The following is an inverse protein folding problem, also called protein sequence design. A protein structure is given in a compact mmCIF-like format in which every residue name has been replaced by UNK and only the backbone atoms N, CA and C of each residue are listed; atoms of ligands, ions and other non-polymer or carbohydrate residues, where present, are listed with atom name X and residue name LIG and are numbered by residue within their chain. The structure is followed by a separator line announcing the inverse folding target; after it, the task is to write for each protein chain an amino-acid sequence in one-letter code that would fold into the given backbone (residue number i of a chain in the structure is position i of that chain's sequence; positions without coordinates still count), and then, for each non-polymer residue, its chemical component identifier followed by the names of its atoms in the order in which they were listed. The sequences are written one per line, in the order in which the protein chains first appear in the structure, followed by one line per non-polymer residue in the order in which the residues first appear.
data_IF_107729284317
#
_entry.id   IF_107729284317
#
_cell.length_a   1.000
_cell.length_b   1.000
_cell.length_c   1.000
_cell.angle_alpha   90.00
_cell.angle_beta   90.00
_cell.angle_gamma   90.00
#
_symmetry.space_group_name_H-M   'P 1'
#
loop_
_entity.id
_entity.type
_entity.pdbx_description
1 polymer ?
#
# COMPACT_ATOMS: atom_id res chain seq x y z
N UNK A 1 0.87 33.17 65.58
CA UNK A 1 0.95 33.36 64.18
C UNK A 1 1.37 32.32 63.71
N UNK A 2 0.47 31.29 63.97
CA UNK A 2 0.60 30.03 62.88
C UNK A 2 0.29 29.82 61.39
N UNK A 3 1.29 30.08 60.46
CA UNK A 3 1.17 29.51 59.30
C UNK A 3 1.31 28.11 58.60
N UNK A 4 -0.07 27.58 58.01
CA UNK A 4 -0.45 26.77 57.81
C UNK A 4 -0.29 26.47 56.05
N UNK A 5 1.01 25.62 56.04
CA UNK A 5 1.60 25.07 55.20
C UNK A 5 0.24 24.31 53.79
N UNK A 6 -0.05 24.68 52.86
CA UNK A 6 -0.71 24.10 52.03
C UNK A 6 0.33 23.32 51.25
N UNK A 7 -0.03 21.62 51.57
CA UNK A 7 1.41 20.37 50.46
C UNK A 7 -0.42 20.28 49.21
N UNK A 8 -0.03 20.95 48.11
CA UNK A 8 -0.70 20.61 47.12
C UNK A 8 0.05 19.03 46.27
N UNK A 9 -0.54 17.83 46.58
CA UNK A 9 -0.01 16.66 46.66
C UNK A 9 -0.59 16.71 45.20
N UNK A 10 -0.69 16.55 43.91
CA UNK A 10 -0.36 17.11 42.57
C UNK A 10 -0.40 15.12 41.98
N UNK A 11 -1.84 14.66 42.04
CA UNK A 11 -1.85 12.95 41.53
C UNK A 11 -1.45 13.21 40.02
N UNK A 12 -0.38 12.81 39.62
CA UNK A 12 -0.03 12.74 38.16
C UNK A 12 -0.60 11.25 37.58
N UNK A 13 -1.47 10.87 36.97
CA UNK A 13 -2.49 10.02 37.38
C UNK A 13 -1.79 9.62 35.80
N UNK A 14 -0.02 9.27 35.60
CA UNK A 14 0.31 8.50 34.23
C UNK A 14 -0.80 7.59 33.99
N UNK A 15 -1.69 7.57 32.82
CA UNK A 15 -2.14 6.38 32.01
C UNK A 15 -1.14 6.01 31.22
N UNK A 16 -0.38 4.86 31.62
CA UNK A 16 -0.25 4.02 31.23
C UNK A 16 -1.11 3.65 29.61
N UNK A 17 -0.75 3.85 28.50
CA UNK A 17 -1.00 3.67 27.55
C UNK A 17 -0.22 2.32 27.53
N UNK A 18 -0.84 0.97 27.83
CA UNK A 18 -0.16 -0.48 28.12
C UNK A 18 -0.48 -0.40 26.59
N UNK A 19 1.32 -0.97 25.71
CA UNK A 19 0.87 -1.23 24.95
C UNK A 19 0.72 -2.71 25.19
N UNK A 20 -0.13 -3.20 23.70
CA UNK A 20 -1.28 -4.59 23.73
C UNK A 20 -0.02 -4.98 23.12
N UNK A 21 -0.29 -6.34 24.07
CA UNK A 21 0.59 -7.76 24.01
C UNK A 21 0.40 -8.42 22.75
N UNK A 22 1.08 -8.41 21.90
CA UNK A 22 0.98 -9.55 20.72
C UNK A 22 0.19 -10.57 20.50
N UNK A 23 1.40 -11.43 21.99
CA UNK A 23 1.16 -12.85 22.53
C UNK A 23 0.10 -12.82 23.36
N UNK A 24 -0.66 -11.87 23.97
CA UNK A 24 -1.71 -12.13 24.68
C UNK A 24 -2.99 -12.45 24.12
N UNK A 25 -3.48 -11.86 22.54
CA UNK A 25 -4.27 -11.72 21.29
C UNK A 25 -4.06 -13.05 20.13
N UNK A 26 -2.64 -13.02 19.94
CA UNK A 26 -2.25 -13.42 18.21
C UNK A 26 -1.05 -14.64 18.71
N UNK A 27 -1.27 -15.73 17.61
CA UNK A 27 -0.49 -16.45 17.80
C UNK A 27 0.70 -15.72 16.70
N UNK A 28 1.90 -16.55 16.85
CA UNK A 28 2.79 -16.44 15.98
C UNK A 28 2.44 -16.61 14.19
N UNK A 29 1.39 -16.57 13.55
CA UNK A 29 0.79 -17.22 12.41
C UNK A 29 -0.37 -16.07 11.38
N UNK A 30 -0.33 -16.45 10.49
CA UNK A 30 -1.18 -15.50 9.66
C UNK A 30 -2.63 -16.20 9.61
N UNK A 31 -3.21 -15.30 9.41
CA UNK A 31 -4.83 -15.84 8.92
C UNK A 31 -4.71 -15.12 7.63
N UNK A 32 -5.37 -15.50 6.64
CA UNK A 32 -5.40 -15.04 5.32
C UNK A 32 -6.72 -14.94 5.23
N UNK A 33 -7.09 -14.01 4.60
CA UNK A 33 -8.75 -13.63 4.57
C UNK A 33 -9.08 -13.22 3.06
N UNK A 34 -9.82 -14.30 2.33
CA UNK A 34 -9.79 -13.65 0.86
C UNK A 34 -11.21 -13.16 0.87
N UNK A 35 -11.23 -12.22 0.66
CA UNK A 35 -12.15 -11.40 0.05
C UNK A 35 -13.17 -10.95 -1.70
N UNK A 36 -14.24 -11.24 -2.10
CA UNK A 36 -14.92 -10.41 -3.28
C UNK A 36 -15.42 -9.09 -2.94
N UNK A 37 -14.79 -8.02 -3.87
CA UNK A 37 -15.46 -6.94 -3.57
C UNK A 37 -15.77 -7.11 -4.90
N UNK A 38 -17.15 -6.35 -5.07
CA UNK A 38 -18.43 -6.62 -6.00
C UNK A 38 -19.27 -5.16 -6.46
N UNK A 39 -19.68 -5.41 -7.09
CA UNK A 39 -21.21 -3.85 -7.56
C UNK A 39 -20.85 -3.29 -8.57
N UNK A 40 -21.37 -2.04 -8.58
CA UNK A 40 -21.25 -1.16 -9.54
C UNK A 40 -20.91 0.52 -9.21
N UNK A 41 -21.11 1.10 -10.00
CA UNK A 41 -21.18 2.85 -9.32
C UNK A 41 -21.71 3.69 -8.29
N UNK A 42 -22.61 2.31 -7.82
CA UNK A 42 -24.06 2.86 -6.74
C UNK A 42 -24.16 2.11 -5.57
N UNK A 43 -24.10 0.58 -5.92
CA UNK A 43 -24.45 -0.63 -5.21
C UNK A 43 -22.84 -1.31 -4.85
N UNK A 44 -22.58 -1.36 -4.09
CA UNK A 44 -21.15 -2.24 -3.73
C UNK A 44 -21.71 -3.05 -2.22
N UNK A 45 -21.05 -3.86 -2.59
CA UNK A 45 -21.00 -5.15 -1.45
C UNK A 45 -19.41 -6.27 -1.55
N UNK A 46 -19.31 -6.51 -0.69
CA UNK A 46 -17.82 -7.37 0.37
C UNK A 46 -18.65 -8.79 0.64
N UNK A 47 -17.60 -9.75 -0.01
CA UNK A 47 -18.09 -11.09 0.50
C UNK A 47 -16.82 -11.90 1.20
N UNK A 48 -17.01 -12.90 1.84
CA UNK A 48 -15.57 -13.18 2.39
C UNK A 48 -16.15 -14.72 0.85
N UNK A 49 -14.96 -15.26 0.99
CA UNK A 49 -14.56 -16.37 0.23
C UNK A 49 -13.99 -17.39 0.48
N UNK A 50 -12.91 -16.97 1.08
CA UNK A 50 -11.98 -18.25 1.65
C UNK A 50 -11.36 -17.23 2.74
N UNK A 51 -11.33 -18.37 3.94
CA UNK A 51 -10.12 -18.43 4.79
C UNK A 51 -8.64 -19.32 4.98
N UNK A 52 -7.98 -18.66 5.36
CA UNK A 52 -6.65 -19.44 5.20
C UNK A 52 -5.87 -19.56 6.54
N UNK A 53 -4.74 -20.20 7.46
CA UNK A 53 -4.20 -20.50 8.19
C UNK A 53 -2.41 -20.51 7.21
N UNK A 54 -1.41 -19.25 7.70
CA UNK A 54 0.01 -19.50 7.23
C UNK A 54 0.80 -19.67 8.48
N UNK A 55 1.71 -20.37 8.12
CA UNK A 55 2.61 -20.93 9.33
C UNK A 55 3.23 -19.79 9.85
N UNK A 56 3.40 -18.40 9.58
CA UNK A 56 4.39 -17.72 10.01
C UNK A 56 3.57 -16.45 10.05
N UNK A 57 3.24 -15.37 10.58
CA UNK A 57 2.95 -14.48 11.06
C UNK A 57 4.39 -13.02 10.90
N UNK A 58 4.40 -12.32 9.93
CA UNK A 58 5.42 -11.52 8.91
C UNK A 58 5.33 -10.21 9.24
N UNK A 59 3.88 -9.82 9.55
CA UNK A 59 3.69 -8.92 9.84
C UNK A 59 4.04 -7.87 11.44
N UNK A 60 3.83 -6.44 11.63
CA UNK A 60 3.92 -5.93 12.98
C UNK A 60 3.18 -6.24 13.96
N UNK A 61 4.25 -6.61 15.05
CA UNK A 61 3.62 -6.93 16.41
C UNK A 61 3.42 -5.94 17.41
N UNK A 62 3.34 -4.38 17.09
CA UNK A 62 3.32 -3.18 17.73
C UNK A 62 2.45 -1.88 16.84
N UNK A 63 2.06 -1.42 17.47
CA UNK A 63 0.82 0.13 17.13
C UNK A 63 -0.27 -0.92 16.51
N UNK A 64 -0.72 -2.11 17.30
CA UNK A 64 -1.85 -2.83 16.67
C UNK A 64 -2.87 -2.30 16.32
N UNK A 65 -3.61 -1.77 17.33
CA UNK A 65 -4.46 -0.66 17.08
C UNK A 65 -4.72 0.50 16.31
N UNK A 66 -3.88 1.13 16.01
CA UNK A 66 -2.92 2.19 15.05
C UNK A 66 -3.13 1.90 13.44
N UNK A 67 -3.36 2.74 12.51
CA UNK A 67 -3.00 2.90 11.06
C UNK A 67 -1.95 4.26 10.87
N UNK A 68 -0.58 3.65 9.98
CA UNK A 68 0.13 4.71 9.43
C UNK A 68 -0.47 5.20 8.63
N UNK A 69 -1.66 5.01 7.64
CA UNK A 69 -2.50 5.92 7.00
C UNK A 69 -3.57 5.38 6.96
N UNK A 70 -4.52 6.64 6.65
CA UNK A 70 -6.23 5.96 6.18
C UNK A 70 -6.48 5.04 5.59
N UNK A 71 -5.53 4.88 4.13
CA UNK A 71 -6.71 4.33 2.98
C UNK A 71 -7.80 4.65 2.26
N UNK A 72 -8.22 3.59 1.45
CA UNK A 72 -9.46 3.69 0.89
C UNK A 72 -10.19 2.80 1.63
N UNK A 73 -9.92 1.94 2.24
CA UNK A 73 -10.59 0.87 3.12
C UNK A 73 -10.02 0.28 4.25
N UNK A 74 -10.60 -0.28 5.40
CA UNK A 74 -10.01 -0.84 6.59
C UNK A 74 -10.25 -1.94 7.05
N UNK A 75 -9.41 -2.67 7.85
CA UNK A 75 -10.06 -4.06 8.56
C UNK A 75 -9.77 -4.22 10.03
N UNK A 76 -10.73 -4.04 10.36
CA UNK A 76 -10.72 -4.03 12.34
C UNK A 76 -11.12 -5.64 12.47
N UNK A 77 -10.06 -6.13 13.54
CA UNK A 77 -10.39 -7.42 14.25
C UNK A 77 -10.59 -6.44 15.99
N UNK A 78 -11.91 -7.28 16.30
CA UNK A 78 -12.26 -7.06 17.77
C UNK A 78 -12.27 -8.50 18.22
N UNK A 79 -11.83 -8.12 19.73
CA UNK A 79 -12.48 -9.00 20.34
C UNK A 79 -14.31 -9.37 20.95
N UNK A 80 -14.69 -10.74 20.52
CA UNK A 80 -15.72 -11.11 20.11
C UNK A 80 -17.03 -10.19 21.54
N UNK A 81 -16.44 -10.29 22.86
CA UNK A 81 -16.85 -9.59 24.04
C UNK A 81 -16.91 -8.51 24.25
N UNK A 82 -15.72 -8.30 24.57
CA UNK A 82 -15.56 -6.64 24.89
C UNK A 82 -15.51 -5.86 23.78
N UNK A 83 -15.58 -6.24 22.57
CA UNK A 83 -15.15 -5.33 21.26
C UNK A 83 -14.24 -4.36 21.18
N UNK A 84 -13.33 -4.68 22.17
CA UNK A 84 -11.94 -4.09 22.28
C UNK A 84 -11.20 -4.33 21.06
N UNK A 85 -10.47 -3.06 20.33
CA UNK A 85 -9.83 -3.06 19.03
C UNK A 85 -8.56 -3.76 19.17
N UNK A 86 -8.65 -5.18 18.40
CA UNK A 86 -7.01 -6.09 18.73
C UNK A 86 -6.12 -5.95 17.38
N UNK A 87 -6.69 -5.68 16.50
CA UNK A 87 -5.84 -5.31 15.20
C UNK A 87 -6.97 -4.60 14.44
N UNK A 88 -5.45 -3.85 13.43
CA UNK A 88 -5.79 -3.35 12.59
C UNK A 88 -5.15 -2.50 11.19
N UNK A 89 -5.87 -2.45 10.12
CA UNK A 89 -4.66 -2.00 9.30
C UNK A 89 -5.75 -1.60 7.63
N UNK A 90 -5.36 -0.89 6.64
CA UNK A 90 -5.71 -0.23 5.86
C UNK A 90 -5.46 -0.20 4.47
N UNK A 91 -6.02 -0.10 3.92
CA UNK A 91 -5.86 -0.40 2.27
C UNK A 91 -6.05 0.31 1.01
N UNK A 92 -5.76 0.39 -0.12
CA UNK A 92 -6.81 0.70 -1.12
C UNK A 92 -6.82 -0.46 -2.23
N UNK A 93 -7.72 -0.76 -3.07
CA UNK A 93 -7.90 -1.68 -3.74
C UNK A 93 -8.43 -1.14 -5.41
N UNK A 94 -8.22 -2.02 -6.55
CA UNK A 94 -8.40 -1.59 -7.65
C UNK A 94 -9.68 -1.86 -8.21
N UNK A 95 -11.04 -2.36 -6.97
CA UNK A 95 -12.32 -2.38 -6.97
C UNK A 95 -12.47 -0.98 -7.29
N UNK A 96 -12.21 -0.09 -6.28
CA UNK A 96 -12.43 1.29 -5.70
C UNK A 96 -12.03 2.39 -6.92
N UNK A 97 -11.12 2.13 -7.26
CA UNK A 97 -10.60 2.68 -8.60
C UNK A 97 -11.42 2.81 -9.60
N UNK A 98 -11.74 1.19 -9.97
CA UNK A 98 -12.88 0.88 -11.12
C UNK A 98 -13.84 1.84 -10.59
N UNK A 99 -14.69 1.67 -9.51
CA UNK A 99 -15.95 2.34 -9.55
C UNK A 99 -15.75 4.20 -9.95
N UNK A 100 -14.87 4.57 -10.29
CA UNK A 100 -14.66 6.03 -10.87
C UNK A 100 -15.21 5.84 -12.39
N UNK A 101 -15.06 4.65 -12.74
CA UNK A 101 -14.63 4.55 -14.56
C UNK A 101 -16.37 4.66 -14.82
N UNK A 102 -16.59 5.26 -16.39
CA UNK A 102 -17.65 4.86 -17.28
C UNK A 102 -18.00 3.69 -16.88
N UNK A 103 -17.14 2.47 -17.06
CA UNK A 103 -17.75 1.22 -17.23
C UNK A 103 -18.38 0.95 -16.06
N UNK A 104 -17.92 1.26 -14.61
CA UNK A 104 -18.92 0.85 -13.48
C UNK A 104 -20.32 1.58 -13.21
N UNK A 105 -20.78 2.12 -14.15
CA UNK A 105 -21.92 3.40 -14.49
C UNK A 105 -22.96 2.32 -15.11
N UNK A 106 -22.55 1.40 -15.77
CA UNK A 106 -22.94 0.65 -16.62
C UNK A 106 -23.13 -1.24 -16.32
N UNK A 107 -22.63 -1.42 -15.78
CA UNK A 107 -22.13 -2.88 -15.31
C UNK A 107 -21.50 -3.25 -13.98
N UNK A 108 -21.86 -4.27 -13.20
CA UNK A 108 -21.29 -4.47 -12.22
C UNK A 108 -20.08 -5.73 -12.29
N UNK A 109 -18.86 -5.16 -11.79
CA UNK A 109 -18.04 -6.58 -11.55
C UNK A 109 -17.65 -7.10 -10.39
N UNK A 110 -16.69 -8.26 -9.87
CA UNK A 110 -16.45 -8.66 -8.96
C UNK A 110 -14.71 -8.52 -9.05
N UNK A 111 -14.03 -7.99 -7.82
CA UNK A 111 -12.89 -7.59 -7.49
C UNK A 111 -11.73 -8.48 -6.43
N UNK A 112 -11.40 -9.56 -6.63
CA UNK A 112 -10.56 -10.21 -6.18
C UNK A 112 -9.55 -9.47 -5.21
N UNK A 113 -9.33 -9.51 -3.48
CA UNK A 113 -9.29 -8.94 -2.58
C UNK A 113 -8.37 -10.06 -1.40
N UNK A 114 -7.20 -10.21 -1.31
CA UNK A 114 -6.63 -11.02 -0.17
C UNK A 114 -6.04 -10.32 1.44
N UNK A 115 -6.19 -10.30 2.26
CA UNK A 115 -5.76 -9.79 3.58
C UNK A 115 -4.70 -10.22 4.52
N UNK A 116 -3.62 -10.21 4.74
CA UNK A 116 -3.05 -11.27 5.86
C UNK A 116 -3.47 -10.14 7.28
N UNK A 117 -3.58 -10.90 8.26
CA UNK A 117 -3.91 -10.81 9.65
C UNK A 117 -3.24 -11.53 10.91
N UNK A 118 -2.85 -11.25 11.97
CA UNK A 118 -2.08 -12.05 12.99
C UNK A 118 -3.31 -13.05 13.01
N UNK A 119 -3.14 -14.25 13.30
CA UNK A 119 -3.96 -15.06 14.03
C UNK A 119 -4.29 -15.34 14.81
N UNK A 120 -6.09 -15.38 15.37
CA UNK A 120 -6.31 -14.63 16.76
C UNK A 120 -6.20 -16.40 17.53
N UNK A 121 -6.23 -15.87 19.04
CA UNK A 121 -6.12 -17.11 19.75
C UNK A 121 -7.75 -17.40 20.00
N UNK A 122 -8.88 -16.40 20.21
CA UNK A 122 -10.27 -16.48 20.61
C UNK A 122 -10.86 -15.89 19.00
N UNK A 123 -12.08 -16.58 19.13
CA UNK A 123 -12.97 -15.81 18.57
C UNK A 123 -12.78 -14.10 18.40
N UNK A 124 -12.81 -14.24 16.88
CA UNK A 124 -12.95 -12.61 16.59
C UNK A 124 -14.43 -11.99 15.60
N UNK A 125 -14.66 -10.85 16.12
CA UNK A 125 -15.71 -10.01 14.76
C UNK A 125 -14.52 -8.88 13.88
N UNK A 126 -14.60 -9.55 12.66
CA UNK A 126 -13.95 -8.95 11.48
C UNK A 126 -14.55 -7.74 11.14
N UNK A 127 -14.40 -6.61 10.98
CA UNK A 127 -15.18 -5.53 9.98
C UNK A 127 -14.27 -5.00 8.93
N UNK A 128 -15.18 -5.19 7.86
CA UNK A 128 -13.97 -4.46 6.37
C UNK A 128 -15.03 -3.39 6.11
N UNK A 129 -14.25 -2.29 6.04
CA UNK A 129 -15.24 -1.05 5.24
C UNK A 129 -14.41 -0.36 4.38
N UNK A 130 -14.88 -0.37 3.25
CA UNK A 130 -14.44 0.81 2.48
C UNK A 130 -15.03 2.34 2.05
N UNK A 131 -14.02 3.58 1.79
CA UNK A 131 -14.62 4.38 1.70
C UNK A 131 -14.80 5.04 0.40
N UNK A 132 -15.00 5.67 -0.20
CA UNK A 132 -15.24 6.44 -1.72
C UNK A 132 -14.10 8.17 -1.03
N UNK A 133 -13.57 8.93 -2.59
CA UNK A 133 -12.91 9.74 -2.42
C UNK A 133 -13.70 11.13 -1.10
N UNK A 134 -14.65 11.00 -1.26
CA UNK A 134 -15.39 11.87 0.20
C UNK A 134 -14.89 11.14 1.65
N UNK A 135 -14.67 10.07 1.54
CA UNK A 135 -14.47 9.61 2.78
C UNK A 135 -15.95 9.28 3.12
N UNK A 136 -16.82 8.58 3.03
CA UNK A 136 -18.08 8.20 3.12
C UNK A 136 -18.09 6.89 3.06
N UNK A 137 -18.32 6.18 3.80
CA UNK A 137 -18.79 4.29 3.94
C UNK A 137 -19.89 4.11 2.26
N UNK A 138 -19.14 3.16 1.73
CA UNK A 138 -19.89 2.74 0.88
C UNK A 138 -20.14 1.33 0.82
N UNK A 139 -19.67 0.49 1.41
CA UNK A 139 -19.86 -1.01 1.96
C UNK A 139 -19.00 -1.09 3.30
N UNK A 140 -19.74 -2.17 3.82
CA UNK A 140 -19.08 -2.16 4.99
C UNK A 140 -19.57 -3.81 5.47
N UNK A 141 -18.68 -4.90 5.87
CA UNK A 141 -19.33 -6.54 6.16
C UNK A 141 -18.65 -6.16 7.20
N UNK A 142 -19.51 -7.02 8.52
CA UNK A 142 -18.97 -7.73 9.64
C UNK A 142 -19.00 -9.77 9.51
N UNK A 143 -18.18 -10.16 9.91
CA UNK A 143 -18.42 -11.46 10.27
C UNK A 143 -17.26 -11.98 11.15
N UNK A 144 -17.96 -13.34 11.62
CA UNK A 144 -16.98 -13.82 12.65
C UNK A 144 -15.96 -14.76 12.65
N UNK A 145 -14.60 -14.77 12.96
CA UNK A 145 -13.63 -15.99 12.76
C UNK A 145 -13.54 -16.28 13.90
N UNK A 146 -13.63 -18.33 13.78
CA UNK A 146 -13.40 -18.99 14.70
C UNK A 146 -12.61 -19.63 14.53
N UNK A 147 -11.07 -19.63 15.45
CA UNK A 147 -9.98 -19.84 15.31
C UNK A 147 -9.61 -21.57 15.10
N UNK A 148 -10.74 -22.28 15.56
CA UNK A 148 -10.90 -23.54 15.42
C UNK A 148 -11.60 -24.31 14.44
N UNK A 149 -12.23 -23.50 13.71
CA UNK A 149 -13.04 -23.58 12.31
C UNK A 149 -12.38 -24.44 11.73
N UNK A 150 -12.85 -26.08 11.15
CA UNK A 150 -12.20 -26.98 10.14
C UNK A 150 -12.15 -26.60 9.31
N UNK A 151 -12.75 -25.39 8.92
CA UNK A 151 -12.92 -24.81 7.28
C UNK A 151 -12.47 -24.02 7.05
N UNK A 152 -11.21 -23.54 7.69
CA UNK A 152 -10.00 -22.69 7.58
C UNK A 152 -9.08 -23.64 7.10
N UNK A 153 -8.63 -23.23 6.02
CA UNK A 153 -7.62 -23.96 4.92
C UNK A 153 -5.72 -23.95 5.88
N UNK A 154 -5.24 -25.27 5.94
CA UNK A 154 -4.06 -24.91 6.43
C UNK A 154 -2.99 -25.01 5.11
N UNK A 155 -2.06 -23.84 4.73
CA UNK A 155 -1.70 -23.28 3.55
C UNK A 155 -0.28 -23.02 3.34
N UNK A 156 0.63 -23.09 2.75
CA UNK A 156 2.24 -22.48 2.76
C UNK A 156 3.07 -24.07 3.99
N UNK A 157 2.85 -25.23 3.73
CA UNK A 157 3.47 -26.64 4.66
C UNK A 157 4.48 -26.75 3.37
N UNK A 158 3.72 -27.19 2.72
CA UNK A 158 4.46 -27.60 1.11
C UNK A 158 4.35 -26.88 -0.02
N UNK A 159 5.12 -27.47 -1.29
CA UNK A 159 4.89 -26.76 -2.09
C UNK A 159 5.42 -25.44 -2.22
N UNK A 160 6.51 -24.81 -1.44
CA UNK A 160 6.79 -23.70 -1.48
C UNK A 160 7.15 -23.12 -2.72
N UNK A 161 7.38 -21.64 -3.14
CA UNK A 161 7.55 -21.39 -4.85
C UNK A 161 8.67 -20.91 -4.17
N UNK A 162 10.37 -21.44 -5.23
CA UNK A 162 11.80 -21.29 -4.63
C UNK A 162 11.48 -20.12 -4.82
N UNK A 163 12.63 -19.54 -3.94
CA UNK A 163 12.81 -17.80 -3.24
C UNK A 163 13.57 -17.85 -3.02
N UNK A 164 14.93 -16.52 -2.98
CA UNK A 164 16.29 -16.11 -2.11
C UNK A 164 15.91 -14.79 -1.42
N UNK A 165 16.49 -14.48 -0.29
CA UNK A 165 17.16 -12.66 -0.03
C UNK A 165 18.05 -12.84 -0.79
N UNK A 166 17.54 -11.24 -1.48
CA UNK A 166 18.44 -10.76 -2.13
C UNK A 166 19.09 -9.26 -1.26
N UNK A 167 18.07 -9.04 0.63
CA UNK A 167 18.60 -8.43 1.38
C UNK A 167 18.05 -9.50 2.27
N UNK A 168 18.88 -9.72 3.40
CA UNK A 168 18.24 -10.30 4.66
C UNK A 168 18.74 -9.68 5.79
N UNK A 169 18.33 -8.38 6.53
CA UNK A 169 18.86 -7.23 7.35
C UNK A 169 18.24 -7.64 8.93
N UNK A 170 17.98 -8.48 8.98
CA UNK A 170 17.16 -8.82 10.46
C UNK A 170 15.78 -10.10 10.08
N UNK A 171 15.18 -10.30 11.50
CA UNK A 171 14.19 -11.23 12.11
C UNK A 171 12.51 -10.82 10.78
N UNK A 172 11.52 -10.89 10.61
CA UNK A 172 10.54 -10.69 10.45
C UNK A 172 9.31 -10.01 11.08
N UNK A 173 10.28 -10.27 12.58
CA UNK A 173 9.14 -9.24 13.36
C UNK A 173 9.95 -7.87 13.22
N UNK A 174 11.09 -7.48 13.03
CA UNK A 174 12.15 -6.41 13.40
C UNK A 174 12.21 -5.59 12.05
N UNK A 175 12.05 -6.00 10.98
CA UNK A 175 11.84 -5.75 9.49
C UNK A 175 10.62 -5.37 8.82
N UNK A 176 10.70 -4.95 7.77
CA UNK A 176 9.72 -4.83 6.22
C UNK A 176 10.15 -5.87 5.81
N UNK A 177 9.09 -7.20 5.65
CA UNK A 177 9.48 -8.10 4.66
C UNK A 177 9.25 -7.74 3.22
N UNK A 178 9.70 -7.39 2.00
CA UNK A 178 9.02 -7.07 0.77
C UNK A 178 9.95 -8.48 -0.59
N UNK A 179 8.57 -8.92 -1.00
CA UNK A 179 8.37 -10.03 -1.97
C UNK A 179 8.34 -9.40 -3.03
N UNK A 180 9.29 -9.78 -4.21
CA UNK A 180 9.76 -9.36 -5.47
C UNK A 180 9.37 -10.85 -6.37
N UNK A 181 8.30 -10.91 -7.27
CA UNK A 181 7.73 -11.97 -7.74
C UNK A 181 8.13 -11.58 -9.43
N UNK A 182 8.20 -12.86 -10.10
CA UNK A 182 7.75 -12.99 -11.65
C UNK A 182 6.81 -12.64 -11.86
N UNK A 183 6.53 -12.07 -12.56
CA UNK A 183 5.60 -12.40 -13.99
C UNK A 183 5.91 -11.88 -15.63
N UNK A 184 5.42 -12.99 -16.05
CA UNK A 184 6.19 -13.20 -17.65
C UNK A 184 7.06 -13.98 -18.29
N UNK A 185 7.84 -14.30 -16.63
CA UNK A 185 8.91 -15.02 -17.21
C UNK A 185 8.82 -16.52 -16.93
N UNK A 186 9.27 -17.18 -17.90
CA UNK A 186 8.93 -18.68 -18.35
C UNK A 186 9.87 -19.09 -17.09
N UNK A 187 9.81 -20.74 -16.72
CA UNK A 187 10.71 -21.25 -16.13
C UNK A 187 12.24 -20.96 -16.80
N UNK A 188 12.16 -20.98 -17.42
CA UNK A 188 13.76 -20.79 -18.59
C UNK A 188 14.13 -19.45 -18.24
N UNK A 189 13.65 -18.31 -18.26
CA UNK A 189 13.96 -17.09 -17.95
C UNK A 189 14.17 -16.43 -16.05
N UNK A 190 14.07 -17.65 -15.78
CA UNK A 190 14.33 -17.58 -13.90
C UNK A 190 15.65 -17.17 -13.86
N UNK A 191 16.76 -17.06 -14.09
CA UNK A 191 18.07 -16.06 -14.18
C UNK A 191 17.53 -14.86 -14.67
N UNK A 192 17.31 -14.64 -15.22
CA UNK A 192 16.85 -13.27 -16.02
C UNK A 192 16.10 -12.54 -14.75
N UNK A 193 14.95 -13.05 -14.16
CA UNK A 193 14.15 -12.72 -13.51
C UNK A 193 14.81 -11.93 -12.15
N UNK A 194 16.25 -12.95 -11.68
CA UNK A 194 16.86 -13.04 -10.48
C UNK A 194 17.32 -11.53 -10.49
N UNK A 195 18.29 -11.21 -12.00
CA UNK A 195 18.92 -9.86 -12.39
C UNK A 195 17.94 -9.12 -12.16
N UNK A 196 16.63 -8.82 -12.67
CA UNK A 196 15.98 -7.97 -13.18
C UNK A 196 15.48 -7.09 -11.35
N UNK A 197 15.20 -8.86 -10.75
CA UNK A 197 15.03 -8.47 -8.97
C UNK A 197 15.87 -7.51 -8.23
N UNK A 198 17.24 -7.88 -8.35
CA UNK A 198 18.29 -7.62 -7.82
C UNK A 198 18.37 -5.92 -8.23
N UNK A 199 18.05 -5.68 -9.49
CA UNK A 199 18.04 -4.07 -9.97
C UNK A 199 16.59 -3.26 -9.24
N UNK A 200 15.39 -3.73 -9.37
CA UNK A 200 14.31 -3.01 -8.69
C UNK A 200 15.10 -3.18 -7.40
N UNK A 201 15.45 -4.20 -6.73
CA UNK A 201 16.15 -3.83 -5.04
C UNK A 201 16.88 -2.98 -5.06
N UNK A 202 18.19 -2.51 -5.73
CA UNK A 202 19.32 -1.65 -5.81
C UNK A 202 18.51 0.04 -5.90
N UNK A 203 17.67 -0.24 -7.14
CA UNK A 203 16.73 0.92 -7.46
C UNK A 203 16.16 1.53 -5.95
N UNK A 204 15.69 1.00 -5.28
CA UNK A 204 14.79 1.52 -4.15
C UNK A 204 15.90 1.42 -3.22
N UNK A 205 17.12 1.70 -2.81
CA UNK A 205 17.74 1.94 -1.90
C UNK A 205 18.96 2.66 -2.28
N UNK A 206 18.66 3.15 -3.33
CA UNK A 206 19.10 4.61 -4.09
C UNK A 206 19.13 5.68 -3.76
N UNK A 207 17.26 5.76 -3.47
CA UNK A 207 16.46 6.89 -2.75
C UNK A 207 16.52 6.77 -1.20
N UNK A 208 16.41 8.10 -0.86
CA UNK A 208 15.96 8.13 0.64
C UNK A 208 15.00 8.41 0.61
N UNK A 209 14.06 7.80 1.74
CA UNK A 209 14.41 7.42 2.76
C UNK A 209 14.91 5.95 3.15
N UNK A 210 14.28 5.29 2.47
CA UNK A 210 15.01 3.67 1.82
C UNK A 210 16.53 3.87 1.77
N UNK A 211 17.24 4.54 1.49
CA UNK A 211 18.70 4.25 1.23
C UNK A 211 19.56 4.18 3.08
N UNK A 212 18.82 5.58 3.69
CA UNK A 212 19.62 5.18 4.74
C UNK A 212 18.66 4.33 5.87
N UNK A 213 17.52 3.78 5.50
CA UNK A 213 16.73 2.82 6.50
C UNK A 213 17.01 1.66 5.94
N UNK A 214 17.92 1.31 4.97
CA UNK A 214 17.62 -0.08 4.24
C UNK A 214 17.98 -0.79 5.42
N UNK A 215 18.43 -0.89 6.35
CA UNK A 215 18.80 -2.04 7.31
C UNK A 215 16.84 -2.67 7.82
N UNK A 216 16.19 -1.75 7.69
CA UNK A 216 14.39 -1.97 8.09
C UNK A 216 14.02 -2.83 7.01
N UNK A 217 14.43 -3.10 5.97
CA UNK A 217 14.09 -4.36 4.91
C UNK A 217 14.72 -5.31 4.94
N UNK A 218 13.54 -6.16 4.71
CA UNK A 218 14.18 -7.70 4.03
C UNK A 218 13.64 -7.75 2.64
N UNK A 219 14.38 -8.19 1.83
CA UNK A 219 13.64 -8.52 0.22
C UNK A 219 14.27 -9.95 -0.07
N UNK A 220 12.80 -10.25 -0.65
CA UNK A 220 12.62 -11.85 -0.66
C UNK A 220 12.63 -11.77 -2.44
N UNK A 221 13.47 -11.95 -3.50
CA UNK A 221 12.99 -12.70 -4.80
C UNK A 221 12.14 -13.71 -4.93
N UNK A 222 11.30 -13.88 -5.44
CA UNK A 222 10.34 -14.87 -5.66
C UNK A 222 9.81 -15.83 -6.63
N UNK A 223 10.07 -16.97 -7.11
CA UNK A 223 10.57 -17.46 -8.76
C UNK A 223 9.07 -18.08 -8.99
N UNK A 224 8.21 -17.21 -9.47
CA UNK A 224 6.85 -17.53 -10.36
C UNK A 224 6.77 -17.86 -11.54
N UNK A 225 6.91 -18.73 -12.04
CA UNK A 225 6.98 -19.33 -13.44
C UNK A 225 5.52 -18.99 -14.33
N UNK A 226 6.22 -18.39 -15.27
CA UNK A 226 4.86 -18.48 -15.92
C UNK A 226 4.87 -19.66 -17.25
N UNK A 227 3.53 -19.18 -17.76
CA UNK A 227 3.47 -20.28 -19.12
C UNK A 227 3.99 -19.81 -20.77
N UNK A 228 3.55 -18.14 -20.13
CA UNK A 228 3.92 -17.67 -21.54
C UNK A 228 5.13 -16.54 -21.11
N UNK A 229 6.17 -15.99 -21.99
CA UNK A 229 7.18 -15.18 -21.83
C UNK A 229 6.18 -13.33 -22.35
N UNK A 230 6.13 -12.90 -21.74
CA UNK A 230 5.89 -11.05 -21.92
C UNK A 230 4.59 -11.11 -21.02
N UNK A 231 3.49 -10.35 -21.35
CA UNK A 231 2.28 -9.38 -21.17
C UNK A 231 1.46 -9.41 -21.94
N UNK A 232 0.32 -9.58 -21.16
CA UNK A 232 -1.12 -9.30 -22.12
C UNK A 232 -1.09 -7.84 -22.49
N UNK A 233 -1.46 -8.00 -23.79
CA UNK A 233 -1.62 -5.85 -24.13
C UNK A 233 -2.50 -6.50 -24.80
N UNK A 234 -3.95 -6.08 -24.96
CA UNK A 234 -5.13 -6.02 -25.16
C UNK A 234 -5.60 -5.29 -25.94
N UNK A 235 -5.46 -3.96 -26.58
CA UNK A 235 -5.12 -2.86 -27.49
C UNK A 235 -4.80 -3.77 -28.67
N UNK A 236 -3.85 -4.70 -28.31
CA UNK A 236 -3.07 -5.26 -29.56
C UNK A 236 -3.79 -6.82 -29.89
N UNK A 237 -4.71 -6.97 -29.30
CA UNK A 237 -5.42 -8.50 -28.77
C UNK A 237 -4.27 -9.38 -28.84
N UNK A 238 -3.17 -9.43 -28.44
CA UNK A 238 -1.92 -9.98 -27.39
C UNK A 238 -2.60 -10.94 -25.90
N UNK A 239 -3.10 -11.92 -25.70
CA UNK A 239 -3.32 -12.65 -24.88
C UNK A 239 -2.04 -13.29 -24.24
N UNK A 240 -1.40 -13.64 -23.02
CA UNK A 240 -0.64 -14.18 -22.17
C UNK A 240 -1.20 -14.96 -21.43
N UNK A 241 -0.79 -16.33 -21.15
CA UNK A 241 -0.85 -16.85 -19.73
C UNK A 241 0.28 -16.60 -19.24
N UNK A 242 0.17 -15.86 -18.09
CA UNK A 242 1.22 -14.92 -17.35
C UNK A 242 0.61 -16.22 -15.56
N UNK A 243 1.76 -15.83 -14.52
CA UNK A 243 1.62 -16.20 -13.71
C UNK A 243 0.52 -15.83 -12.51
N UNK A 244 -0.01 -13.90 -12.79
CA UNK A 244 -1.00 -13.45 -12.18
C UNK A 244 -1.84 -12.94 -13.27
N UNK A 245 -1.51 -13.08 -14.50
CA UNK A 245 -2.87 -12.46 -15.89
C UNK A 245 -2.50 -11.58 -16.42
N UNK A 246 -1.27 -10.13 -15.63
CA UNK A 246 -1.16 -9.00 -15.60
C UNK A 246 -1.50 -8.67 -16.77
N UNK A 247 -2.24 -7.17 -16.91
CA UNK A 247 -2.06 -6.79 -18.69
C UNK A 247 -2.01 -5.21 -18.54
N UNK A 248 -1.57 -4.85 -19.92
CA UNK A 248 -1.47 -3.17 -19.91
C UNK A 248 -3.40 -2.96 -20.12
N UNK A 249 -3.65 -1.26 -20.57
CA UNK A 249 -4.67 -1.08 -20.98
C UNK A 249 -5.76 -1.21 -20.02
N UNK A 250 -5.29 -1.16 -18.24
CA UNK A 250 -6.63 -1.39 -17.50
C UNK A 250 -7.15 -0.65 -17.59
N UNK A 251 -8.46 -0.06 -17.23
CA UNK A 251 -9.41 1.05 -17.11
C UNK A 251 -9.14 1.84 -18.61
N UNK A 252 -8.68 1.34 -20.05
CA UNK A 252 -8.36 1.60 -21.28
C UNK A 252 -7.66 2.94 -21.07
N UNK A 253 -6.30 2.88 -19.82
CA UNK A 253 -4.75 3.60 -19.93
C UNK A 253 -4.04 3.03 -20.61
N UNK A 254 -3.86 3.19 -21.64
CA UNK A 254 -2.63 1.86 -22.14
C UNK A 254 -1.29 1.95 -21.59
N UNK A 255 -0.56 2.83 -20.33
CA UNK A 255 0.45 2.76 -19.60
C UNK A 255 -0.08 2.28 -18.24
N UNK A 256 -1.67 1.96 -17.76
CA UNK A 256 -1.89 1.42 -16.66
C UNK A 256 -1.76 -0.05 -16.59
N UNK A 257 -0.82 -0.60 -15.69
CA UNK A 257 -0.37 -2.62 -15.59
C UNK A 257 -0.80 -2.55 -14.22
N UNK A 258 -1.53 -3.80 -14.52
CA UNK A 258 -2.28 -3.92 -13.39
C UNK A 258 -1.89 -5.58 -13.52
N UNK A 259 -2.80 -6.44 -12.25
CA UNK A 259 -3.75 -7.78 -11.86
C UNK A 259 -5.04 -7.76 -11.24
N UNK A 260 -6.03 -8.22 -11.56
CA UNK A 260 -6.78 -8.55 -11.02
C UNK A 260 -6.79 -9.83 -10.50
N UNK A 261 -6.16 -10.48 -10.38
CA UNK A 261 -5.79 -12.16 -9.59
C UNK A 261 -5.03 -11.74 -8.52
N UNK A 262 -5.49 -10.96 -7.25
CA UNK A 262 -4.84 -10.86 -6.20
C UNK A 262 -4.78 -12.23 -5.54
N UNK A 263 -5.25 -13.23 -5.44
CA UNK A 263 -5.27 -14.72 -4.65
C UNK A 263 -4.30 -15.46 -5.50
N UNK A 264 -3.81 -14.92 -6.49
CA UNK A 264 -2.81 -16.07 -7.50
C UNK A 264 -1.42 -15.48 -7.07
N UNK A 265 -1.50 -13.66 -6.84
CA UNK A 265 -0.35 -13.28 -5.53
C UNK A 265 0.38 -13.99 -4.35
N UNK A 266 -1.15 -14.56 -3.61
CA UNK A 266 -0.92 -14.33 -2.92
C UNK A 266 -0.63 -16.01 -2.39
N UNK A 267 -1.44 -16.67 -3.29
CA UNK A 267 -0.79 -18.43 -3.18
C UNK A 267 0.64 -18.43 -3.87
N UNK A 268 1.05 -17.41 -4.70
CA UNK A 268 2.45 -17.94 -5.00
C UNK A 268 3.32 -17.52 -3.38
N UNK A 269 2.86 -16.97 -2.74
CA UNK A 269 3.69 -16.40 -1.75
C UNK A 269 3.90 -17.26 -0.47
N UNK A 270 2.66 -18.28 -0.64
CA UNK A 270 2.32 -19.47 0.78
C UNK A 270 3.75 -19.62 1.44
N UNK A 271 3.73 -20.23 2.57
CA UNK A 271 5.04 -20.02 3.28
C UNK A 271 6.07 -19.24 2.74
N UNK A 272 6.02 -18.27 2.48
CA UNK A 272 7.26 -17.23 2.75
C UNK A 272 6.92 -16.09 3.60
N UNK A 273 7.49 -15.62 4.37
CA UNK A 273 7.22 -13.98 4.85
C UNK A 273 7.16 -12.93 4.33
N UNK A 274 6.45 -11.78 4.23
CA UNK A 274 6.23 -11.05 3.60
C UNK A 274 5.02 -9.68 4.04
N UNK A 275 4.95 -8.69 3.61
CA UNK A 275 4.28 -7.56 4.07
C UNK A 275 3.76 -7.04 2.72
N UNK A 276 4.68 -6.79 1.93
CA UNK A 276 4.53 -5.87 0.87
C UNK A 276 4.99 -6.71 -0.55
N UNK A 277 4.37 -6.53 -1.50
CA UNK A 277 4.51 -6.88 -2.56
C UNK A 277 4.88 -5.97 -3.69
N UNK A 278 6.12 -6.37 -4.49
CA UNK A 278 6.49 -5.45 -5.97
C UNK A 278 6.45 -7.06 -6.91
N UNK A 279 5.69 -6.43 -8.04
CA UNK A 279 5.81 -7.95 -9.40
C UNK A 279 6.70 -7.22 -10.28
N UNK A 280 7.59 -7.42 -10.81
CA UNK A 280 8.15 -7.26 -11.81
C UNK A 280 7.79 -8.00 -13.24
N UNK A 281 7.73 -7.58 -14.24
CA UNK A 281 6.98 -7.79 -15.50
C UNK A 281 7.96 -7.79 -16.49
N UNK A 282 8.07 -9.35 -17.12
CA UNK A 282 9.20 -9.35 -18.04
C UNK A 282 8.42 -8.85 -19.95
N UNK A 283 8.87 -7.07 -19.73
CA UNK A 283 8.06 -6.79 -20.77
C UNK A 283 8.90 -5.20 -21.23
N UNK A 284 9.43 -4.39 -22.43
CA UNK A 284 9.95 -3.74 -22.48
C UNK A 284 8.91 -2.46 -23.11
N UNK A 285 7.57 -2.72 -22.77
CA UNK A 285 6.86 -1.48 -22.90
C UNK A 285 6.34 -0.89 -21.58
N UNK A 286 6.13 0.45 -21.54
CA UNK A 286 6.11 1.26 -20.83
C UNK A 286 5.06 1.12 -19.83
N UNK A 287 5.17 0.78 -18.51
CA UNK A 287 3.78 0.94 -17.74
C UNK A 287 4.23 0.22 -16.18
N UNK A 288 3.84 1.05 -15.31
CA UNK A 288 2.99 0.53 -14.05
C UNK A 288 2.04 0.19 -13.19
N UNK A 289 1.83 0.10 -12.09
CA UNK A 289 0.62 0.77 -11.12
C UNK A 289 1.08 0.44 -9.47
N UNK A 290 0.58 0.86 -8.89
CA UNK A 290 0.92 0.89 -7.46
C UNK A 290 -0.47 1.42 -6.39
N UNK A 291 -0.90 0.15 -5.77
CA UNK A 291 -2.33 0.28 -4.85
C UNK A 291 -1.84 0.25 -3.68
N UNK A 292 -2.30 1.12 -2.70
CA UNK A 292 -1.67 1.34 -1.49
C UNK A 292 -1.68 -0.33 -0.47
N UNK A 293 -0.75 -0.73 0.37
CA UNK A 293 -1.21 -1.95 1.01
C UNK A 293 -1.70 -2.93 0.07
N UNK A 294 -1.22 -3.13 -1.24
CA UNK A 294 -1.45 -4.18 -1.98
C UNK A 294 -0.40 -4.96 -2.15
N UNK A 295 0.06 -4.14 -4.14
CA UNK A 295 0.94 -4.34 -4.55
C UNK A 295 1.80 -3.55 -5.62
N UNK A 296 2.60 -3.45 -5.90
CA UNK A 296 3.27 -2.48 -6.76
C UNK A 296 3.40 -3.22 -8.35
N UNK A 297 3.50 -2.92 -8.84
CA UNK A 297 3.36 -3.88 -10.92
C UNK A 297 4.38 -2.80 -11.23
N UNK A 298 5.47 -3.03 -12.35
CA UNK A 298 6.43 -2.52 -12.71
C UNK A 298 7.02 -3.37 -14.50
N UNK A 299 7.03 -2.74 -15.15
CA UNK A 299 7.95 -3.06 -16.40
C UNK A 299 9.43 -3.36 -15.95
N UNK A 300 9.75 -4.68 -16.89
CA UNK A 300 11.34 -4.40 -16.43
C UNK A 300 12.46 -4.28 -17.03
N UNK A 301 12.08 -4.39 -18.49
CA UNK A 301 12.87 -3.69 -19.61
C UNK A 301 12.99 -2.32 -19.91
N UNK A 302 12.19 -1.84 -19.70
CA UNK A 302 11.59 -0.56 -19.82
C UNK A 302 12.98 0.36 -19.99
N UNK A 303 13.47 1.58 -20.45
CA UNK A 303 14.80 2.60 -20.20
C UNK A 303 14.40 3.17 -18.70
N UNK A 304 12.91 3.28 -18.55
CA UNK A 304 12.35 3.60 -17.17
C UNK A 304 12.48 2.84 -16.02
N UNK A 305 12.49 2.02 -16.25
CA UNK A 305 12.69 0.71 -15.00
C UNK A 305 12.77 0.59 -13.91
N UNK A 306 14.16 1.39 -13.71
CA UNK A 306 14.86 1.98 -12.23
C UNK A 306 13.54 3.09 -11.12
N UNK A 307 13.41 4.45 -12.47
CA UNK A 307 12.47 5.12 -11.64
C UNK A 307 11.06 4.60 -11.53
N UNK A 308 10.53 4.02 -12.21
CA UNK A 308 9.54 3.84 -12.29
C UNK A 308 8.87 2.79 -10.88
N UNK A 309 9.65 1.52 -10.55
CA UNK A 309 9.74 0.93 -9.55
C UNK A 309 9.53 1.37 -8.56
N UNK A 310 10.46 2.64 -8.08
CA UNK A 310 10.38 3.44 -7.05
C UNK A 310 9.54 4.44 -6.85
N UNK A 311 8.72 5.21 -8.11
CA UNK A 311 7.77 5.67 -7.74
C UNK A 311 6.12 4.77 -7.30
N UNK A 312 6.29 3.67 -8.31
CA UNK A 312 4.89 2.38 -7.91
C UNK A 312 5.05 2.17 -6.52
N UNK A 313 5.94 2.10 -5.92
CA UNK A 313 6.54 1.76 -4.29
C UNK A 313 6.31 2.46 -3.33
N UNK A 314 6.18 4.17 -4.03
CA UNK A 314 5.62 5.05 -3.38
C UNK A 314 3.99 5.62 -3.02
N UNK A 315 3.42 4.70 -4.11
CA UNK A 315 2.41 4.17 -3.72
C UNK A 315 1.86 3.54 -2.94
N UNK A 316 2.34 2.42 -3.58
CA UNK A 316 1.94 0.97 -2.62
C UNK A 316 2.60 0.73 -1.27
N UNK A 317 3.53 1.14 -0.95
CA UNK A 317 4.03 1.48 0.19
C UNK A 317 3.68 2.47 1.27
N UNK A 318 4.29 3.79 0.59
CA UNK A 318 4.24 5.18 1.12
C UNK A 318 3.09 5.53 1.08
N UNK A 319 1.77 5.15 0.63
CA UNK A 319 0.57 5.71 0.37
C UNK A 319 0.72 7.29 -0.30
N UNK A 320 1.56 7.67 -1.50
CA UNK A 320 1.74 9.12 -2.09
C UNK A 320 1.03 8.89 -3.48
N UNK A 321 0.23 10.08 -3.29
CA UNK A 321 -0.41 10.59 -4.17
C UNK A 321 0.43 11.05 -5.76
N UNK A 322 0.32 10.82 -6.80
CA UNK A 322 0.52 11.50 -8.07
C UNK A 322 0.74 12.89 -8.20
N UNK A 323 1.81 13.71 -7.93
CA UNK A 323 2.19 15.10 -7.73
C UNK A 323 1.88 15.47 -9.31
N UNK A 324 1.77 14.82 -10.50
CA UNK A 324 1.56 14.72 -11.94
C UNK A 324 0.04 15.79 -11.89
N UNK A 325 -0.09 16.16 -12.70
CA UNK A 325 -1.64 16.51 -13.78
C UNK A 325 -1.55 16.92 -15.25
N UNK A 326 -2.48 16.43 -16.03
CA UNK A 326 -2.59 17.37 -17.78
C UNK A 326 -3.87 18.14 -17.88
N UNK A 327 -3.81 19.09 -18.56
CA UNK A 327 -5.02 19.94 -18.62
C UNK A 327 -6.12 19.10 -19.06
N UNK A 328 -5.63 17.69 -19.84
CA UNK A 328 -7.13 17.32 -20.52
C UNK A 328 -7.33 15.51 -19.80
N UNK A 329 -6.65 15.57 -18.22
CA UNK A 329 -7.16 14.31 -17.79
C UNK A 329 -8.82 14.12 -17.47
N UNK A 330 -8.93 12.90 -18.03
CA UNK A 330 -10.08 12.67 -17.19
C UNK A 330 -10.43 12.67 -15.60
N UNK A 331 -9.60 12.19 -14.90
CA UNK A 331 -9.76 11.90 -13.29
C UNK A 331 -9.89 12.96 -12.76
N UNK A 332 -10.68 13.88 -13.07
CA UNK A 332 -10.81 15.58 -11.86
C UNK A 332 -11.51 15.30 -10.93
N UNK A 333 -12.16 14.35 -10.90
CA UNK A 333 -12.94 14.11 -9.83
C UNK A 333 -12.69 13.31 -9.05
N UNK A 334 -11.07 12.84 -8.94
CA UNK A 334 -10.44 12.16 -8.05
C UNK A 334 -10.55 12.37 -6.22
N UNK A 335 -9.97 13.99 -6.40
CA UNK A 335 -9.97 14.54 -5.38
C UNK A 335 -11.03 15.72 -4.76
N UNK A 336 -12.36 15.16 -4.41
CA UNK A 336 -13.07 16.33 -3.68
C UNK A 336 -12.23 17.58 -3.25
N UNK A 337 -12.80 18.68 -3.69
CA UNK A 337 -12.32 19.76 -2.97
C UNK A 337 -13.26 20.45 -1.37
N UNK A 338 -13.43 19.60 -1.60
CA UNK A 338 -14.19 19.89 0.22
C UNK A 338 -13.73 19.07 1.14
N UNK A 339 -12.50 17.78 1.17
CA UNK A 339 -11.76 16.48 1.81
C UNK A 339 -10.58 16.68 1.68
N UNK A 340 -9.99 16.96 2.73
CA UNK A 340 -8.40 16.67 2.84
C UNK A 340 -7.78 15.43 2.23
N UNK A 341 -7.44 15.27 1.17
CA UNK A 341 -6.84 13.72 0.68
C UNK A 341 -6.16 13.21 2.05
N UNK A 342 -6.18 11.88 2.13
CA UNK A 342 -5.58 11.32 2.92
C UNK A 342 -4.03 10.55 3.05
N UNK A 343 -3.38 10.90 1.22
CA UNK A 343 -2.59 10.92 1.09
C UNK A 343 -1.62 12.02 1.74
N UNK A 344 -0.56 11.98 1.89
CA UNK A 344 1.03 13.08 2.84
C UNK A 344 1.20 13.73 2.16
N UNK A 345 1.14 13.86 0.74
CA UNK A 345 2.07 14.33 -0.36
C UNK A 345 0.94 15.25 -1.27
N UNK A 346 -0.35 15.55 -1.07
CA UNK A 346 -1.57 16.53 -1.57
C UNK A 346 -2.16 16.75 -0.35
N UNK A 347 -2.64 18.11 -0.94
CA UNK A 347 -3.79 18.76 -0.22
C UNK A 347 -4.98 19.96 -0.93
N UNK A 348 -5.99 20.07 -0.42
CA UNK A 348 -7.33 20.42 -0.50
C UNK A 348 -6.69 21.69 0.18
N UNK A 349 -6.28 21.87 1.12
CA UNK A 349 -6.03 22.65 2.34
C UNK A 349 -7.12 22.51 3.33
N UNK A 350 -8.48 22.07 3.37
CA UNK A 350 -9.01 21.29 4.40
C UNK A 350 -8.49 21.04 5.37
N UNK A 351 -8.03 20.90 5.75
CA UNK A 351 -7.25 20.35 7.12
C UNK A 351 -5.57 19.93 6.32
N UNK A 352 -4.98 21.50 5.77
CA UNK A 352 -3.41 21.48 5.81
C UNK A 352 -2.72 21.36 7.07
N UNK A 353 -3.05 21.67 8.21
CA UNK A 353 -2.46 21.47 9.25
C UNK A 353 -1.70 20.15 9.41
N UNK A 354 -2.50 18.72 9.13
CA UNK A 354 -2.42 17.73 9.22
C UNK A 354 -1.55 17.11 8.29
N UNK A 355 -1.03 18.07 7.11
CA UNK A 355 0.49 17.75 5.87
C UNK A 355 1.28 17.86 6.51
N UNK A 356 2.03 19.33 5.37
CA UNK A 356 3.34 19.46 5.68
C UNK A 356 3.30 21.32 6.17
N UNK A 357 2.03 21.55 6.48
CA UNK A 357 2.18 23.12 6.68
C UNK A 357 3.40 23.71 7.82
N UNK A 358 4.06 22.54 8.69
CA UNK A 358 4.89 22.96 9.72
C UNK A 358 6.59 22.73 9.27
N UNK A 359 6.64 22.36 7.72
CA UNK A 359 7.64 22.49 7.03
C UNK A 359 8.12 23.81 5.81
N UNK A 360 6.96 24.26 6.05
CA UNK A 360 6.75 25.78 5.19
C UNK A 360 7.64 26.27 6.16
N UNK A 361 8.46 27.84 5.00
CA UNK A 361 9.01 28.80 5.69
C UNK A 361 7.98 29.88 6.05
N UNK A 362 8.04 30.77 6.91
CA UNK A 362 6.96 31.90 7.41
C UNK A 362 6.50 32.95 6.20
N UNK A 363 7.56 32.93 5.59
CA UNK A 363 7.61 33.38 3.73
C UNK A 363 7.06 32.73 2.88
N UNK A 364 6.87 31.60 2.84
CA UNK A 364 6.30 30.98 1.75
C UNK A 364 5.10 31.53 0.84
N UNK A 365 4.86 31.91 0.11
CA UNK A 365 3.96 32.38 -0.31
C UNK A 365 2.62 31.31 -1.27
N UNK A 366 1.60 31.62 -1.22
CA UNK A 366 0.07 30.72 -1.09
C UNK A 366 -0.57 31.21 -2.13
N UNK A 367 -0.62 30.55 -3.61
CA UNK A 367 -0.07 29.45 -3.62
C UNK A 367 1.85 30.13 -4.39
N UNK A 368 2.68 28.73 -3.73
CA UNK A 368 3.93 29.09 -4.19
C UNK A 368 4.24 29.02 -5.61
N UNK A 369 4.67 30.50 -6.20
CA UNK A 369 4.96 30.39 -7.58
C UNK A 369 6.09 29.82 -7.84
N UNK A 370 5.63 29.04 -9.40
CA UNK A 370 6.77 28.36 -9.73
C UNK A 370 8.27 28.89 -9.94
N UNK A 371 7.92 29.80 -10.47
CA UNK A 371 9.54 30.36 -10.85
C UNK A 371 10.27 30.76 -9.46
N UNK A 372 9.44 30.82 -8.32
CA UNK A 372 10.46 31.07 -7.22
C UNK A 372 10.67 29.79 -6.50
N UNK A 373 10.51 28.32 -7.61
CA UNK A 373 11.07 27.31 -6.84
C UNK A 373 12.46 26.80 -6.06
N UNK A 374 13.54 27.36 -6.57
CA UNK A 374 14.87 27.67 -5.77
C UNK A 374 14.93 28.62 -4.38
N UNK A 375 14.11 29.37 -4.35
CA UNK A 375 13.92 29.76 -3.22
C UNK A 375 12.81 29.22 -1.88
N UNK A 376 11.81 28.42 -2.62
CA UNK A 376 11.12 27.69 -1.95
C UNK A 376 10.71 26.45 -1.88
N UNK A 377 11.95 25.40 -1.67
CA UNK A 377 11.87 24.06 -1.93
C UNK A 377 10.88 23.15 -1.45
N UNK A 378 10.52 23.36 -0.53
CA UNK A 378 9.35 23.11 -0.28
C UNK A 378 8.17 24.54 0.14
N UNK A 379 6.63 24.13 -0.54
CA UNK A 379 5.85 25.17 -0.71
C UNK A 379 4.86 24.69 -1.09
N UNK A 380 3.61 25.25 -1.53
CA UNK A 380 1.98 24.69 -2.01
C UNK A 380 2.15 25.35 -3.43
N UNK A 381 2.66 23.99 -4.01
CA UNK A 381 2.34 24.49 -5.63
C UNK A 381 1.49 23.89 -6.01
N UNK A 382 0.48 24.54 -6.75
CA UNK A 382 -0.75 23.82 -7.47
C UNK A 382 -1.26 23.19 -8.44
N UNK A 383 -1.81 22.40 -8.77
CA UNK A 383 -1.71 21.01 -9.16
C UNK A 383 -1.31 20.05 -9.00
N UNK A 384 -1.59 18.78 -9.13
CA UNK A 384 -1.30 17.36 -8.14
C UNK A 384 -2.64 16.31 -8.27
N UNK A 385 -2.49 15.14 -8.21
CA UNK A 385 -3.33 14.56 -8.12
C UNK A 385 -4.36 14.34 -9.25
N UNK A 386 -4.00 14.69 -10.36
CA UNK A 386 -4.06 14.47 -12.11
C UNK A 386 -5.38 16.18 -11.87
N UNK A 387 -5.98 16.68 -11.28
CA UNK A 387 -6.56 17.95 -10.68
C UNK A 387 -5.52 18.94 -11.19
N UNK A 388 -5.64 20.15 -12.03
CA UNK A 388 -4.29 21.37 -12.42
C UNK A 388 -4.83 22.55 -11.61
N UNK A 389 -6.16 22.08 -11.01
CA UNK A 389 -6.72 23.12 -9.87
C UNK A 389 -7.24 22.58 -8.55
N UNK A 390 -7.02 23.51 -7.53
CA UNK A 390 -7.63 23.24 -6.34
C UNK A 390 -6.81 21.88 -5.44
N UNK A 391 -5.86 21.59 -5.82
CA UNK A 391 -5.21 20.76 -5.35
C UNK A 391 -4.06 21.04 -5.49
N UNK A 392 -3.05 20.63 -4.38
CA UNK A 392 -2.01 21.53 -4.43
C UNK A 392 -0.67 20.28 -3.74
N UNK A 393 1.13 20.36 -4.43
CA UNK A 393 1.84 19.54 -4.01
C UNK A 393 3.15 19.99 -3.32
N UNK A 394 3.53 19.63 -2.50
CA UNK A 394 4.55 20.29 -1.63
C UNK A 394 6.40 20.69 -2.37
N UNK A 395 6.21 20.58 -3.36
CA UNK A 395 7.19 20.88 -4.47
C UNK A 395 7.12 21.14 -5.90
N UNK A 396 7.93 22.22 -6.39
CA UNK A 396 7.87 22.04 -7.77
C UNK A 396 8.39 20.63 -8.74
N UNK A 397 9.04 19.74 -7.99
CA UNK A 397 9.55 18.32 -9.05
C UNK A 397 9.45 17.50 -7.43
N UNK A 398 9.84 15.76 -7.93
CA UNK A 398 9.32 14.84 -7.05
C UNK A 398 9.36 13.96 -7.98
N UNK A 399 9.99 12.53 -7.26
CA UNK A 399 9.79 11.59 -8.13
C UNK A 399 8.16 11.07 -7.97
N UNK A 400 7.24 11.39 -7.26
CA UNK A 400 6.22 11.49 -7.32
C UNK A 400 5.33 12.07 -8.36
N UNK A 401 6.23 13.30 -9.15
CA UNK A 401 5.77 13.69 -10.94
C UNK A 401 6.27 13.55 -11.24
N UNK A 402 7.88 13.07 -11.71
CA UNK A 402 8.10 13.34 -13.08
C UNK A 402 9.75 11.75 -12.82
N UNK A 403 9.61 11.09 -13.69
CA UNK A 403 10.30 9.59 -13.67
C UNK A 403 12.11 10.84 -13.80
N UNK A 404 12.38 12.17 -14.49
CA UNK A 404 13.87 12.63 -14.38
C UNK A 404 14.14 13.11 -13.08
N UNK A 405 13.06 13.65 -12.30
CA UNK A 405 14.00 13.99 -10.98
C UNK A 405 14.20 13.37 -10.08
N UNK A 406 15.40 12.97 -9.43
CA UNK A 406 15.96 11.92 -9.20
C UNK A 406 16.32 11.60 -7.82
N UNK A 407 14.94 12.24 -7.12
CA UNK A 407 14.78 11.99 -5.46
C UNK A 407 13.38 12.44 -5.37
N UNK A 408 12.68 11.48 -3.92
CA UNK A 408 11.57 11.80 -3.33
C UNK A 408 12.06 13.77 -2.52
N UNK A 409 10.57 14.47 -2.50
CA UNK A 409 10.87 15.64 -2.22
C UNK A 409 10.75 15.35 -0.81
N UNK A 410 11.11 16.52 0.69
CA UNK A 410 11.15 16.40 1.99
C UNK A 410 9.81 16.03 2.50
N UNK A 411 8.97 16.09 1.96
CA UNK A 411 7.67 15.54 2.11
C UNK A 411 7.50 14.27 2.04
N UNK A 412 7.68 13.90 0.37
CA UNK A 412 7.54 12.22 0.76
C UNK A 412 8.50 11.92 1.47
N UNK A 413 9.92 12.02 1.29
CA UNK A 413 10.36 11.09 2.14
C UNK A 413 9.89 10.98 3.59
N UNK A 414 9.73 12.33 4.23
CA UNK A 414 8.84 12.21 5.60
C UNK A 414 7.41 11.18 5.80
N UNK A 415 7.20 11.13 4.57
CA UNK A 415 5.73 10.45 5.11
C UNK A 415 5.86 8.71 4.55
N UNK A 416 6.80 8.45 3.53
CA UNK A 416 7.81 6.82 3.52
C UNK A 416 8.45 6.84 4.97
N UNK A 417 9.35 7.55 5.44
CA UNK A 417 9.72 7.59 7.04
C UNK A 417 8.63 7.37 8.13
N UNK A 418 7.85 7.68 8.30
CA UNK A 418 7.13 7.58 9.20
C UNK A 418 6.17 6.25 8.88
N UNK A 419 6.34 5.59 7.57
CA UNK A 419 5.86 4.65 7.40
C UNK A 419 6.82 3.20 8.22
N UNK A 420 7.92 3.65 7.34
CA UNK A 420 8.77 2.64 7.76
C UNK A 420 9.17 2.68 9.68
N UNK A 421 8.92 3.74 10.08
CA UNK A 421 9.21 4.04 11.67
C UNK A 421 7.69 3.34 12.10
N UNK A 422 6.75 3.26 11.77
CA UNK A 422 5.34 2.19 12.32
C UNK A 422 5.80 1.19 12.40
N UNK A 423 6.36 0.86 11.02
CA UNK A 423 6.58 -0.66 11.01
C UNK A 423 7.31 -1.11 12.09
N UNK A 424 8.52 -0.62 12.35
CA UNK A 424 9.69 -0.90 12.61
C UNK A 424 10.49 -0.48 14.02
N UNK A 425 9.81 0.60 14.64
CA UNK A 425 9.57 1.17 15.84
C UNK A 425 8.97 0.42 17.12
N UNK A 426 9.25 -0.22 18.05
CA UNK A 426 8.90 -0.31 19.33
C UNK A 426 7.87 0.53 20.25
#
# INVERSE_FOLDING_TARGET
MKQYLCLCLAFLLSTQLNAQDFAEHFLNKTLRIDYLFSGDATHQFIYVDELSQLPTWAGRQHHLSELPLKGNGQIILRDLTTKKCLYKTSFSSLFQEWLSTDEAKQTAKGFENTFLLPYPIKAVEIEVTLFNSSQKVIASLKHIVQPNDILIHQRGKSHVTPHKYLQKSGNEQDCIDVAILAEGYTEAEMDLFYKDAAIACESLFFYEPFKSMKNKFNMIAVASPSKDSGVSIPRNKDWKQTAFLSHFDTFYSSRYLTTSRVKSIHNALEGIPYEHIIIIVNTEEYGGGGIYNSYTLTAAHHPAFKPVVVHEFGHSFGGLADEYFYDNDVMTDTYPLHVEPWEQNITTRVNFASKWQDLLLKATPFPTPTLRKKEFPIGVYEGGGYSAKGIFRPAFDCRMRTNEYPAFCPVCQRAIQRVIDFYTLK
#
